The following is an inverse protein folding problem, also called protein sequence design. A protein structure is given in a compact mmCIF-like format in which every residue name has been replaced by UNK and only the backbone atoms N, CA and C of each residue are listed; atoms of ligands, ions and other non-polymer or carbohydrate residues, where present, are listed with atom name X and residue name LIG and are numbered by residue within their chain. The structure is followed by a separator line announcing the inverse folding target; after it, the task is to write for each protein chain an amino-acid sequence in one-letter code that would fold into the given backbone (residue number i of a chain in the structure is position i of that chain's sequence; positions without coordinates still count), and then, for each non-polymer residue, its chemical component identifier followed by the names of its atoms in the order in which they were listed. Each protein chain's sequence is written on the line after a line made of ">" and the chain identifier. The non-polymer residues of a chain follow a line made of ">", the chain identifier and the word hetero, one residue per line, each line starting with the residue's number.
data_IF_224933417139
#
_entry.id   IF_224933417139
#
_cell.length_a   1.000
_cell.length_b   1.000
_cell.length_c   1.000
_cell.angle_alpha   90.00
_cell.angle_beta   90.00
_cell.angle_gamma   90.00
#
_symmetry.space_group_name_H-M   'P 1'
#
loop_
_entity.id
_entity.type
_entity.pdbx_description
1 polymer ?
#
# COMPACT_ATOMS: atom_id res chain seq x y z
N UNK A 1 -6.06 -3.80 -16.98
CA UNK A 1 -5.71 -2.42 -17.91
C UNK A 1 -6.96 -1.64 -16.81
N UNK A 2 -5.59 -0.54 -16.49
CA UNK A 2 -6.29 0.64 -15.43
C UNK A 2 -7.13 1.43 -16.68
N UNK A 3 -8.52 2.10 -16.53
CA UNK A 3 -8.76 3.25 -17.02
C UNK A 3 -8.44 4.65 -16.71
N UNK A 4 -7.54 5.53 -16.91
CA UNK A 4 -7.67 6.43 -16.47
C UNK A 4 -9.31 7.50 -16.42
N UNK A 5 -9.06 7.90 -14.78
CA UNK A 5 -10.12 8.84 -14.42
C UNK A 5 -10.07 10.02 -15.37
N UNK A 6 -10.87 10.29 -16.06
CA UNK A 6 -11.26 11.71 -16.66
C UNK A 6 -11.28 12.85 -15.73
N UNK A 7 -10.26 14.11 -15.39
CA UNK A 7 -10.87 15.20 -14.96
C UNK A 7 -12.15 15.91 -15.19
N UNK A 8 -12.62 16.52 -14.54
CA UNK A 8 -14.24 16.89 -15.03
C UNK A 8 -13.41 18.67 -13.96
N UNK A 9 -13.47 19.51 -14.39
CA UNK A 9 -13.35 20.66 -13.88
C UNK A 9 -14.66 21.34 -13.38
N UNK A 10 -15.17 21.19 -11.76
CA UNK A 10 -16.35 22.06 -11.62
C UNK A 10 -16.58 23.20 -10.85
N UNK A 11 -15.48 24.01 -11.46
CA UNK A 11 -15.45 25.90 -10.81
C UNK A 11 -16.85 26.23 -10.92
N UNK A 12 -17.44 26.05 -12.76
CA UNK A 12 -19.09 26.59 -13.13
C UNK A 12 -20.33 26.17 -12.77
N UNK A 13 -20.20 24.54 -12.04
CA UNK A 13 -21.08 23.82 -11.24
C UNK A 13 -21.70 24.30 -10.06
N UNK A 14 -22.26 25.38 -9.40
CA UNK A 14 -22.67 25.32 -8.33
C UNK A 14 -23.00 24.59 -7.28
N UNK A 15 -23.88 23.85 -7.70
CA UNK A 15 -24.90 22.21 -6.80
C UNK A 15 -23.68 21.59 -6.90
N UNK A 16 -22.85 20.97 -7.43
CA UNK A 16 -21.54 20.15 -7.34
C UNK A 16 -20.46 20.35 -6.41
N UNK A 17 -20.57 21.91 -6.19
CA UNK A 17 -19.79 22.73 -4.90
C UNK A 17 -20.09 22.51 -4.12
N UNK A 18 -21.44 22.69 -3.74
CA UNK A 18 -22.35 22.29 -2.42
C UNK A 18 -21.49 21.19 -2.15
N UNK A 19 -22.14 20.09 -2.49
CA UNK A 19 -21.73 18.40 -2.33
C UNK A 19 -20.71 18.07 -2.20
N UNK A 20 -19.51 18.63 -2.84
CA UNK A 20 -18.30 18.95 -3.09
C UNK A 20 -17.64 19.12 -1.37
N UNK A 21 -18.18 20.30 -0.39
CA UNK A 21 -17.91 20.87 0.30
C UNK A 21 -18.66 19.85 1.27
N UNK A 22 -19.90 19.75 1.11
CA UNK A 22 -20.63 18.80 2.38
C UNK A 22 -19.66 17.31 2.65
N UNK A 23 -19.58 16.52 1.82
CA UNK A 23 -18.73 15.46 1.61
C UNK A 23 -17.11 16.09 2.45
N UNK A 24 -16.56 17.28 1.67
CA UNK A 24 -15.10 17.58 2.81
C UNK A 24 -15.47 17.81 4.14
N UNK A 25 -16.36 18.47 4.75
CA UNK A 25 -16.57 18.82 5.97
C UNK A 25 -17.30 17.71 6.79
N UNK A 26 -17.78 16.72 6.29
CA UNK A 26 -17.99 15.53 7.05
C UNK A 26 -16.77 14.19 6.56
N UNK A 27 -15.55 14.64 5.93
CA UNK A 27 -14.80 13.31 5.33
C UNK A 27 -14.63 11.93 5.46
N UNK A 28 -16.16 11.50 4.96
CA UNK A 28 -16.54 10.25 4.88
C UNK A 28 -16.98 10.37 2.98
N UNK A 29 -17.12 9.39 2.97
CA UNK A 29 -17.64 9.03 1.42
C UNK A 29 -19.21 9.17 1.09
N UNK A 30 -19.67 9.91 0.41
CA UNK A 30 -20.45 10.48 -0.64
C UNK A 30 -21.60 9.24 -1.70
N UNK A 31 -22.07 8.26 -1.43
CA UNK A 31 -23.17 7.88 -2.58
C UNK A 31 -24.07 8.84 -2.83
N UNK A 32 -23.93 8.95 -4.53
CA UNK A 32 -25.05 9.73 -5.39
C UNK A 32 -25.98 8.89 -5.52
N UNK A 33 -27.00 8.99 -5.40
CA UNK A 33 -28.38 7.96 -5.96
C UNK A 33 -29.08 9.11 -7.08
N UNK A 34 -29.50 8.36 -8.03
CA UNK A 34 -30.88 8.97 -8.71
C UNK A 34 -31.91 8.24 -8.89
N UNK A 35 -32.86 8.66 -8.87
CA UNK A 35 -34.26 7.44 -8.71
C UNK A 35 -34.06 5.88 -8.11
N UNK A 36 -33.55 5.62 -7.08
CA UNK A 36 -33.42 4.80 -5.73
C UNK A 36 -32.07 4.04 -6.46
N UNK A 37 -31.45 4.43 -7.41
CA UNK A 37 -30.01 3.86 -8.07
C UNK A 37 -29.04 4.75 -7.47
N UNK A 38 -27.69 3.45 -7.18
CA UNK A 38 -26.63 4.48 -7.03
C UNK A 38 -25.87 4.29 -8.30
N UNK A 39 -25.74 5.65 -8.62
CA UNK A 39 -25.14 6.27 -9.88
C UNK A 39 -23.33 6.51 -9.51
N UNK A 40 -22.68 7.20 -8.60
CA UNK A 40 -21.54 7.69 -8.03
C UNK A 40 -21.15 7.38 -6.74
N UNK A 41 -20.03 7.49 -5.93
CA UNK A 41 -19.37 7.25 -5.21
C UNK A 41 -18.40 9.00 -5.03
N UNK A 42 -18.77 9.92 -4.35
CA UNK A 42 -17.75 10.96 -4.35
C UNK A 42 -16.87 10.36 -3.29
N UNK A 43 -15.46 10.23 -3.18
CA UNK A 43 -14.24 10.13 -2.59
C UNK A 43 -13.60 11.68 -2.29
N UNK A 44 -13.38 12.04 -0.95
CA UNK A 44 -12.69 13.60 -0.80
C UNK A 44 -11.50 12.90 -0.98
N UNK A 45 -10.67 13.38 -1.75
CA UNK A 45 -9.15 13.51 -2.34
C UNK A 45 -8.12 14.15 -1.23
N UNK A 46 -7.49 13.07 -0.14
CA UNK A 46 -6.90 13.57 0.54
C UNK A 46 -5.61 13.88 -0.39
N UNK A 47 -4.77 14.85 -0.05
CA UNK A 47 -3.68 15.22 -0.67
C UNK A 47 -2.69 14.19 -0.07
N UNK A 48 -1.71 13.50 -0.77
CA UNK A 48 -0.46 12.54 -0.57
C UNK A 48 0.09 13.63 0.43
N UNK A 49 0.22 13.21 1.51
CA UNK A 49 1.20 14.07 2.62
C UNK A 49 2.01 14.09 2.02
N UNK A 50 3.26 14.72 1.54
CA UNK A 50 4.63 15.30 1.08
C UNK A 50 5.53 14.56 1.74
N UNK A 51 5.40 14.11 3.26
CA UNK A 51 6.25 13.29 4.15
C UNK A 51 6.28 11.92 3.95
N UNK A 52 4.93 11.01 3.20
CA UNK A 52 5.49 9.87 3.01
C UNK A 52 6.53 9.16 2.19
N UNK A 53 7.26 10.65 1.64
CA UNK A 53 8.80 9.66 0.65
C UNK A 53 9.74 10.19 1.68
N UNK A 54 10.07 10.34 2.88
CA UNK A 54 11.03 9.66 3.43
C UNK A 54 11.41 8.91 4.35
N UNK A 55 10.42 7.56 3.37
CA UNK A 55 10.52 6.05 4.45
C UNK A 55 11.47 5.23 2.92
N UNK A 56 12.52 5.68 2.28
CA UNK A 56 13.47 5.02 1.45
C UNK A 56 14.65 5.45 2.05
N UNK A 57 15.17 4.99 2.68
CA UNK A 57 16.63 5.39 2.83
C UNK A 57 16.92 6.19 4.24
N UNK A 58 16.49 6.17 5.08
CA UNK A 58 17.25 6.44 6.45
C UNK A 58 18.68 5.38 6.34
N UNK A 59 19.71 6.03 5.95
CA UNK A 59 21.28 4.68 6.82
C UNK A 59 20.61 4.84 8.64
N UNK A 60 20.21 3.21 8.58
CA UNK A 60 19.87 2.79 10.19
C UNK A 60 21.63 3.00 10.65
N UNK A 61 21.50 3.91 11.75
CA UNK A 61 22.61 4.25 12.30
C UNK A 61 22.53 3.23 13.73
N UNK A 62 23.61 3.32 14.37
CA UNK A 62 23.85 2.46 15.61
C UNK A 62 23.11 2.94 16.78
N UNK A 63 22.21 3.90 16.65
CA UNK A 63 21.42 4.56 17.71
C UNK A 63 20.10 4.30 17.49
N UNK A 64 19.64 3.52 16.29
CA UNK A 64 18.25 3.78 15.81
C UNK A 64 17.92 2.08 16.53
N UNK A 65 16.69 2.07 17.67
CA UNK A 65 16.44 0.89 18.26
C UNK A 65 15.71 -0.56 16.90
N UNK A 66 15.85 0.28 15.91
CA UNK A 66 15.92 -0.61 14.60
C UNK A 66 17.11 -1.44 13.77
N UNK A 67 18.22 -0.74 14.15
CA UNK A 67 19.66 -1.43 14.13
C UNK A 67 19.34 -2.34 14.55
N UNK A 68 19.15 -2.70 16.16
CA UNK A 68 19.44 -4.25 16.82
C UNK A 68 18.97 -5.37 15.96
N UNK A 69 17.99 -5.02 14.96
CA UNK A 69 17.08 -6.07 14.22
C UNK A 69 18.15 -6.37 13.06
N UNK A 70 19.15 -5.73 12.85
CA UNK A 70 19.95 -6.10 11.50
C UNK A 70 20.86 -7.37 11.76
N UNK A 71 20.44 -8.31 11.38
CA UNK A 71 21.68 -9.84 11.91
C UNK A 71 21.13 -10.37 12.53
N UNK A 72 19.35 -10.42 13.43
CA UNK A 72 19.01 -11.25 14.25
C UNK A 72 18.73 -12.86 13.74
N UNK A 73 18.56 -12.73 11.94
CA UNK A 73 17.99 -14.41 11.76
C UNK A 73 19.47 -14.53 10.76
N UNK A 74 20.43 -14.00 11.25
CA UNK A 74 21.62 -14.77 10.73
C UNK A 74 22.06 -15.73 11.69
N UNK A 75 22.14 -16.85 11.00
CA UNK A 75 22.05 -18.06 11.20
C UNK A 75 23.51 -18.58 11.44
N UNK A 76 23.91 -19.00 13.08
CA UNK A 76 25.24 -18.94 13.36
C UNK A 76 25.84 -20.44 12.77
N UNK A 77 25.19 -20.76 11.52
CA UNK A 77 25.87 -22.37 11.03
C UNK A 77 26.51 -21.96 9.73
N UNK A 78 27.77 -22.23 9.46
CA UNK A 78 28.17 -21.41 7.93
C UNK A 78 27.65 -21.90 6.90
N UNK A 79 26.78 -20.92 5.79
CA UNK A 79 26.18 -21.54 4.84
C UNK A 79 24.77 -21.35 5.16
N UNK A 80 24.32 -21.63 6.37
CA UNK A 80 22.69 -21.50 6.52
C UNK A 80 21.79 -22.96 5.40
N UNK A 81 20.24 -22.80 5.82
CA UNK A 81 19.79 -23.76 4.67
C UNK A 81 19.53 -22.54 3.47
N UNK A 82 19.90 -21.38 3.06
CA UNK A 82 19.86 -20.59 1.86
C UNK A 82 21.67 -21.19 1.37
N UNK A 83 22.51 -21.57 1.64
CA UNK A 83 23.73 -22.27 0.94
C UNK A 83 23.44 -23.71 0.55
N UNK A 84 22.61 -24.04 1.40
CA UNK A 84 22.33 -25.52 1.42
C UNK A 84 20.92 -26.12 0.15
N UNK A 85 20.33 -24.85 0.17
CA UNK A 85 18.97 -25.09 -0.48
C UNK A 85 19.02 -26.13 -1.57
N UNK A 86 19.92 -26.34 -2.15
CA UNK A 86 20.05 -27.56 -3.38
C UNK A 86 19.91 -28.41 -2.58
N UNK A 87 20.60 -29.21 -1.64
CA UNK A 87 20.55 -30.69 -1.00
C UNK A 87 18.65 -30.88 -0.54
N UNK A 88 18.55 -29.46 0.14
CA UNK A 88 17.06 -29.89 0.70
C UNK A 88 15.71 -30.17 -0.06
N UNK A 89 16.34 -29.31 -1.77
CA UNK A 89 15.48 -29.84 -2.69
C UNK A 89 15.62 -30.80 -3.47
N UNK A 90 16.56 -31.23 -3.80
CA UNK A 90 17.19 -32.92 -3.71
C UNK A 90 16.31 -34.22 -3.33
N UNK A 91 16.48 -33.60 -1.86
CA UNK A 91 16.45 -34.65 -0.56
C UNK A 91 14.49 -34.51 -0.19
N UNK A 92 13.81 -33.72 -0.76
CA UNK A 92 12.34 -33.45 -0.97
C UNK A 92 11.98 -34.38 -2.01
N UNK A 93 12.32 -34.49 -2.95
CA UNK A 93 12.24 -34.42 -4.69
C UNK A 93 12.12 -36.39 -3.88
N UNK A 94 14.04 -36.89 -3.65
CA UNK A 94 13.93 -38.41 -3.25
C UNK A 94 12.90 -38.92 -2.50
N UNK A 95 12.62 -38.22 -1.86
CA UNK A 95 11.71 -38.65 -0.63
C UNK A 95 10.39 -39.25 -1.22
N UNK A 96 9.58 -38.36 -2.82
CA UNK A 96 8.46 -38.47 -3.11
C UNK A 96 8.63 -39.71 -4.12
N UNK A 97 9.98 -40.22 -4.39
CA UNK A 97 9.77 -40.77 -5.59
C UNK A 97 10.17 -42.31 -4.78
N UNK A 98 9.93 -42.39 -3.75
CA UNK A 98 10.18 -44.24 -3.11
C UNK A 98 8.58 -44.42 -2.72
#
# INVERSE_FOLDING_TARGET
>A
MGKELKHVDITHRPELLQIVREAQSGNEPLILSQNSEDVAILRVVKRPSKRARAGRGGVLTREDPLFDLIGIGQSSIPGGVSGKKHEYVVEAYRLKHE
#
